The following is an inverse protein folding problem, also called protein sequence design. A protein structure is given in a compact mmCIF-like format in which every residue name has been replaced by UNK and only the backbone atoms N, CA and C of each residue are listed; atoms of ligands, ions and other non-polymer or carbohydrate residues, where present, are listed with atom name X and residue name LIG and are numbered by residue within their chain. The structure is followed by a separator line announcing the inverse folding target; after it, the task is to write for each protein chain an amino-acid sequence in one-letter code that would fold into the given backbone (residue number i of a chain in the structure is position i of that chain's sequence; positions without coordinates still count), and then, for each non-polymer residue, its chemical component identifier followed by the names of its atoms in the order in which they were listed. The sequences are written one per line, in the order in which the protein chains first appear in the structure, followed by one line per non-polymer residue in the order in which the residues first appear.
data_IF_853171189358
#
_entry.id   IF_853171189358
#
_cell.length_a   1.000
_cell.length_b   1.000
_cell.length_c   1.000
_cell.angle_alpha   90.00
_cell.angle_beta   90.00
_cell.angle_gamma   90.00
#
_symmetry.space_group_name_H-M   'P 1'
#
loop_
_entity.id
_entity.type
_entity.pdbx_description
1 polymer ?
#
# COMPACT_ATOMS: atom_id res chain seq x y z
N UNK A 1 -17.06 -4.63 -6.30
CA UNK A 1 -17.12 -5.76 -5.09
C UNK A 1 -17.61 -5.36 -3.77
N UNK A 2 -18.34 -6.06 -3.18
CA UNK A 2 -18.57 -5.76 -1.35
C UNK A 2 -17.49 -4.97 -1.16
N UNK A 3 -16.30 -5.90 -1.13
CA UNK A 3 -15.03 -5.79 -0.34
C UNK A 3 -14.79 -4.43 -1.08
N UNK A 4 -14.42 -4.14 -2.74
CA UNK A 4 -13.88 -2.60 -2.68
C UNK A 4 -14.78 -1.36 -2.03
N UNK A 5 -15.90 -1.79 -2.20
CA UNK A 5 -16.95 -0.83 -1.48
C UNK A 5 -16.93 -0.66 -0.27
N UNK A 6 -16.50 -1.85 0.97
CA UNK A 6 -16.28 -1.46 2.27
C UNK A 6 -14.61 -0.76 1.83
N UNK A 7 -13.59 -1.21 1.53
CA UNK A 7 -12.78 -0.29 1.33
C UNK A 7 -12.36 1.01 0.76
N UNK A 8 -13.30 0.84 0.65
CA UNK A 8 -13.35 2.70 0.03
C UNK A 8 -14.72 3.62 1.02
N UNK A 9 -15.28 2.69 1.34
CA UNK A 9 -15.85 3.38 2.62
C UNK A 9 -15.03 3.89 3.94
N UNK A 10 -14.46 3.02 4.13
CA UNK A 10 -13.45 2.69 5.35
C UNK A 10 -12.31 4.01 4.98
N UNK A 11 -11.41 4.06 3.89
CA UNK A 11 -10.45 4.91 3.20
C UNK A 11 -11.02 6.17 3.66
N UNK A 12 -12.27 6.42 3.08
CA UNK A 12 -13.03 7.93 3.02
C UNK A 12 -13.40 8.12 4.49
N UNK A 13 -13.36 7.32 5.94
CA UNK A 13 -13.79 7.59 7.11
C UNK A 13 -12.45 8.07 7.77
N UNK A 14 -11.19 7.14 7.09
CA UNK A 14 -10.19 7.52 7.74
C UNK A 14 -9.57 8.96 7.35
N UNK A 15 -9.74 9.66 6.46
CA UNK A 15 -9.05 10.60 4.80
C UNK A 15 -9.15 11.31 6.68
N UNK A 16 -7.82 11.96 6.92
CA UNK A 16 -7.20 13.16 7.00
C UNK A 16 -7.89 12.95 8.73
N UNK A 17 -7.82 12.05 9.29
CA UNK A 17 -8.65 11.73 10.82
C UNK A 17 -7.79 10.54 11.64
N UNK A 18 -6.87 11.33 12.40
CA UNK A 18 -5.88 10.46 12.99
C UNK A 18 -6.83 9.49 14.14
N UNK A 19 -8.01 9.51 14.67
CA UNK A 19 -8.84 9.02 15.75
C UNK A 19 -9.44 7.88 14.94
N UNK A 20 -9.64 8.21 13.79
CA UNK A 20 -10.28 6.92 12.75
C UNK A 20 -9.33 6.46 12.25
N UNK A 21 -8.21 6.80 12.17
CA UNK A 21 -7.24 5.88 11.24
C UNK A 21 -6.20 5.06 12.05
N UNK A 22 -6.14 5.11 13.39
CA UNK A 22 -5.93 4.32 14.77
C UNK A 22 -6.82 3.93 14.81
N UNK A 23 -8.22 3.49 14.91
CA UNK A 23 -9.06 2.81 15.20
C UNK A 23 -9.19 1.90 14.46
N UNK A 24 -9.34 2.01 12.88
CA UNK A 24 -9.11 1.15 11.36
C UNK A 24 -8.41 0.31 11.72
N UNK A 25 -7.27 0.66 12.09
CA UNK A 25 -6.07 -0.63 12.40
C UNK A 25 -6.27 -1.42 13.54
N UNK A 26 -6.79 -1.00 14.56
CA UNK A 26 -7.15 -1.73 15.85
C UNK A 26 -8.29 -2.98 15.48
N UNK A 27 -7.90 -4.12 15.98
CA UNK A 27 -8.39 -5.18 16.43
C UNK A 27 -8.76 -5.91 14.77
N UNK A 28 -7.23 -6.16 14.16
CA UNK A 28 -7.45 -6.73 12.96
C UNK A 28 -8.12 -6.43 11.61
N UNK A 29 -7.90 -4.84 11.52
CA UNK A 29 -7.98 -4.11 10.44
C UNK A 29 -7.04 -4.10 9.28
N UNK A 30 -5.80 -3.88 9.90
CA UNK A 30 -4.45 -4.28 9.06
C UNK A 30 -4.36 -5.36 8.30
N UNK A 31 -3.98 -6.51 9.18
CA UNK A 31 -4.48 -7.58 8.74
C UNK A 31 -5.57 -8.53 7.89
N UNK A 32 -6.71 -7.70 7.86
CA UNK A 32 -7.54 -7.70 6.97
C UNK A 32 -7.42 -7.01 5.33
N UNK A 33 -6.66 -5.89 6.12
CA UNK A 33 -6.46 -5.70 4.16
C UNK A 33 -5.38 -6.37 3.48
N UNK A 34 -4.30 -6.54 4.45
CA UNK A 34 -3.32 -7.47 3.78
C UNK A 34 -3.66 -8.67 3.30
N UNK A 35 -5.01 -9.26 3.88
CA UNK A 35 -5.45 -10.25 3.49
C UNK A 35 -6.57 -10.17 2.00
N UNK A 36 -6.78 -9.06 1.32
CA UNK A 36 -6.87 -8.74 0.31
C UNK A 36 -5.95 -8.30 -0.50
N UNK A 37 -4.87 -7.71 -0.38
CA UNK A 37 -3.71 -7.80 -0.77
C UNK A 37 -3.34 -9.03 -1.72
N UNK A 38 -3.21 -9.84 -0.44
CA UNK A 38 -2.58 -11.54 -0.56
C UNK A 38 -3.40 -12.33 -1.78
N UNK A 39 -4.60 -11.60 -2.65
CA UNK A 39 -5.74 -12.14 -3.14
C UNK A 39 -4.99 -12.65 -4.91
N UNK A 40 -4.54 -13.69 -4.61
CA UNK A 40 -4.40 -14.29 -6.59
C UNK A 40 -5.06 -13.47 -7.68
N UNK A 41 -6.44 -13.42 -7.87
CA UNK A 41 -7.57 -12.99 -8.30
C UNK A 41 -8.15 -11.76 -8.12
N UNK A 42 -7.67 -10.33 -6.96
CA UNK A 42 -8.31 -9.08 -6.78
C UNK A 42 -7.84 -8.34 -7.88
N UNK A 43 -9.17 -7.44 -8.62
CA UNK A 43 -9.38 -6.33 -9.22
C UNK A 43 -8.57 -5.37 -9.08
N UNK A 44 -7.92 -4.78 -9.77
CA UNK A 44 -7.06 -3.60 -9.52
C UNK A 44 -7.53 -2.10 -8.70
N UNK A 45 -9.21 -2.35 -9.19
CA UNK A 45 -10.16 -1.30 -7.99
C UNK A 45 -10.15 -1.66 -6.91
N UNK A 46 -9.83 -3.03 -6.61
CA UNK A 46 -10.19 -3.19 -5.12
C UNK A 46 -8.73 -3.48 -4.52
N UNK A 47 -7.35 -3.66 -5.19
CA UNK A 47 -6.63 -3.41 -4.92
C UNK A 47 -6.00 -1.89 -4.90
N UNK A 48 -6.62 -0.73 -5.14
CA UNK A 48 -6.50 0.22 -4.85
C UNK A 48 -6.81 1.07 -3.86
N UNK A 49 -8.05 0.57 -3.59
CA UNK A 49 -8.96 1.18 -2.57
C UNK A 49 -8.35 0.39 -1.04
N UNK A 50 -7.62 -1.10 -1.38
CA UNK A 50 -7.47 -1.67 -0.02
C UNK A 50 -5.73 -1.12 0.14
N UNK A 51 -4.62 -0.34 -0.92
CA UNK A 51 -3.52 0.09 -0.81
C UNK A 51 -3.58 1.43 0.20
N UNK A 52 -4.96 2.13 -0.67
CA UNK A 52 -5.04 3.76 -0.18
C UNK A 52 -5.97 3.36 1.10
N UNK A 53 -6.29 2.67 2.00
CA UNK A 53 -6.88 1.79 3.20
C UNK A 53 -6.28 1.82 3.90
N UNK A 54 -4.71 0.74 3.86
CA UNK A 54 -3.59 0.71 4.22
C UNK A 54 -2.79 1.70 4.31
N UNK A 55 -2.36 2.71 3.38
CA UNK A 55 -1.76 3.78 3.73
C UNK A 55 -2.54 4.69 4.69
N UNK A 56 -3.66 5.23 4.61
CA UNK A 56 -4.11 5.82 5.87
C UNK A 56 -4.23 5.46 7.10
N UNK A 57 -4.29 3.49 7.48
CA UNK A 57 -4.02 3.27 8.54
C UNK A 57 -2.72 3.27 9.41
N UNK A 58 -1.67 3.71 8.14
CA UNK A 58 -0.52 3.28 8.67
C UNK A 58 0.15 4.68 9.21
N UNK A 59 -0.07 5.99 8.56
CA UNK A 59 0.02 7.34 9.36
C UNK A 59 0.68 7.51 10.47
N UNK A 60 1.82 8.20 10.55
CA UNK A 60 2.26 8.22 12.30
C UNK A 60 1.80 6.84 12.96
N UNK A 61 1.23 6.32 12.64
CA UNK A 61 0.59 5.29 13.81
C UNK A 61 2.17 3.52 13.73
N UNK A 62 2.33 3.84 14.85
CA UNK A 62 3.52 2.63 15.45
C UNK A 62 2.82 1.46 15.20
N UNK A 63 1.88 1.47 15.83
CA UNK A 63 1.38 -0.12 16.45
C UNK A 63 0.67 -0.98 15.21
N UNK A 64 0.27 -0.13 14.06
CA UNK A 64 -0.04 -0.64 12.62
C UNK A 64 0.73 -0.74 12.00
N UNK A 65 1.73 -0.25 12.03
CA UNK A 65 3.20 -0.61 10.65
C UNK A 65 3.61 -1.75 11.45
N UNK A 66 3.74 -2.00 12.76
CA UNK A 66 3.98 -3.41 13.42
C UNK A 66 3.12 -4.20 13.00
N UNK A 67 1.95 -3.98 13.00
CA UNK A 67 0.46 -5.36 12.53
C UNK A 67 1.09 -5.32 10.96
N UNK A 68 1.31 -4.82 10.77
CA UNK A 68 1.44 -4.76 8.72
C UNK A 68 2.64 -5.48 8.49
N UNK A 69 3.86 -5.28 9.21
CA UNK A 69 5.07 -5.67 9.10
C UNK A 69 4.83 -7.56 9.50
N UNK A 70 4.18 -7.83 10.73
CA UNK A 70 4.09 -9.05 10.93
C UNK A 70 3.08 -9.93 10.27
N UNK A 71 2.23 -8.92 9.61
CA UNK A 71 1.53 -9.63 8.58
C UNK A 71 1.83 -9.77 7.01
N UNK A 72 3.03 -10.01 6.80
CA UNK A 72 3.53 -9.79 5.84
C UNK A 72 3.53 -8.68 4.67
N UNK A 73 2.87 -7.30 5.45
CA UNK A 73 2.18 -6.80 4.49
C UNK A 73 3.14 -5.57 3.13
N UNK A 74 4.39 -5.99 3.87
CA UNK A 74 5.46 -4.94 3.07
C UNK A 74 5.73 -5.96 1.67
N UNK A 75 5.64 -7.38 1.92
CA UNK A 75 5.76 -8.45 1.17
C UNK A 75 4.93 -7.94 -0.16
N UNK A 76 3.29 -8.09 0.62
CA UNK A 76 2.00 -7.87 0.21
C UNK A 76 2.22 -6.56 -0.95
N UNK A 77 2.49 -5.58 -0.32
CA UNK A 77 2.56 -4.41 -0.80
C UNK A 77 3.67 -4.32 -2.52
N UNK A 78 4.72 -5.06 -2.15
CA UNK A 78 5.83 -5.07 -3.17
C UNK A 78 5.06 -5.99 -4.63
N UNK A 79 4.49 -7.05 -4.13
CA UNK A 79 3.60 -7.91 -5.05
C UNK A 79 2.86 -6.88 -5.65
N UNK A 80 2.13 -6.10 -5.55
CA UNK A 80 1.00 -5.12 -6.16
C UNK A 80 1.87 -4.47 -6.85
N UNK A 81 3.35 -3.67 -6.34
CA UNK A 81 4.06 -2.48 -6.74
C UNK A 81 4.87 -3.33 -8.40
N UNK A 82 4.88 -5.18 -8.50
CA UNK A 82 5.46 -5.65 -9.47
C UNK A 82 4.44 -5.88 -10.57
N UNK A 83 3.07 -5.16 -10.35
CA UNK A 83 2.12 -5.86 -11.86
C UNK A 83 2.42 -4.91 -12.66
N UNK A 84 3.07 -5.27 -13.65
CA UNK A 84 3.60 -4.67 -15.07
C UNK A 84 2.09 -3.81 -15.94
N UNK A 85 1.05 -4.31 -15.40
CA UNK A 85 -0.49 -4.07 -15.81
C UNK A 85 -1.04 -2.98 -14.87
N UNK A 86 -1.10 -2.86 -13.48
CA UNK A 86 -1.33 -1.88 -12.82
C UNK A 86 -1.27 -0.47 -13.09
N UNK A 87 -2.55 0.24 -12.84
CA UNK A 87 -2.78 1.55 -13.31
C UNK A 87 -1.61 2.43 -12.09
N UNK A 88 -1.38 3.54 -12.76
CA UNK A 88 -1.05 4.47 -11.93
C UNK A 88 -1.41 4.84 -10.86
N UNK A 89 -2.73 5.07 -10.78
CA UNK A 89 -3.69 5.14 -9.63
C UNK A 89 -3.31 4.61 -8.69
N UNK A 90 -2.88 2.53 -8.76
CA UNK A 90 -3.08 1.52 -8.04
C UNK A 90 -1.70 1.90 -6.98
N UNK A 91 -0.32 2.13 -8.62
CA UNK A 91 0.75 2.17 -8.14
C UNK A 91 1.12 3.62 -6.96
N UNK A 92 0.48 4.54 -7.34
CA UNK A 92 0.30 5.87 -6.24
C UNK A 92 0.39 5.25 -4.97
N UNK A 93 -0.63 4.86 -4.63
CA UNK A 93 -1.42 4.21 -3.61
C UNK A 93 -0.94 3.34 -2.70
N UNK A 94 -0.04 2.46 -3.81
CA UNK A 94 0.61 1.12 -3.07
C UNK A 94 2.37 1.78 -2.13
N UNK A 95 2.57 2.81 -3.35
CA UNK A 95 3.51 3.25 -3.34
C UNK A 95 3.77 4.47 -1.89
N UNK A 96 2.57 5.29 -1.45
CA UNK A 96 2.20 5.87 -0.69
C UNK A 96 2.38 4.60 0.99
N UNK A 97 1.03 3.38 0.32
CA UNK A 97 1.37 2.47 1.52
C UNK A 97 2.64 1.95 1.94
N UNK A 98 3.50 1.77 0.93
CA UNK A 98 5.25 1.38 1.37
C UNK A 98 5.93 2.18 2.12
N UNK A 99 5.59 3.53 1.59
CA UNK A 99 6.12 4.58 2.49
C UNK A 99 6.13 4.82 3.62
N UNK A 100 4.69 4.86 4.74
CA UNK A 100 3.88 4.67 5.76
C UNK A 100 4.61 3.87 6.56
N UNK A 101 4.80 2.66 5.66
CA UNK A 101 4.86 0.77 5.79
C UNK A 101 6.63 1.43 6.75
N UNK A 102 7.34 2.10 5.88
CA UNK A 102 8.79 2.26 6.22
C UNK A 102 9.44 3.85 7.17
N UNK A 103 8.41 4.42 7.27
CA UNK A 103 8.55 5.42 8.07
C UNK A 103 9.02 5.34 9.25
N UNK A 104 10.65 5.12 10.03
CA UNK A 104 11.00 5.23 11.19
C UNK A 104 10.45 3.58 11.31
N UNK A 105 10.21 2.98 10.71
CA UNK A 105 9.99 1.58 11.19
C UNK A 105 11.78 0.39 10.50
N UNK A 106 12.30 0.40 11.02
CA UNK A 106 13.84 -0.23 10.39
C UNK A 106 13.71 -1.75 10.42
N UNK A 107 12.53 -2.37 10.94
CA UNK A 107 12.07 -3.86 10.78
C UNK A 107 11.56 -4.10 9.47
N UNK A 108 10.36 -2.74 9.18
CA UNK A 108 10.00 -2.88 8.04
C UNK A 108 10.96 -2.18 7.01
N UNK A 109 11.66 -1.39 6.60
CA UNK A 109 12.42 -0.96 5.84
C UNK A 109 13.83 -2.16 5.36
N UNK A 110 14.25 -2.99 6.60
CA UNK A 110 14.84 -4.35 5.90
C UNK A 110 14.04 -5.21 5.32
N UNK A 111 12.48 -5.62 5.76
CA UNK A 111 11.85 -6.51 5.02
C UNK A 111 11.58 -6.16 3.69
N UNK A 112 11.59 -4.72 3.11
CA UNK A 112 11.36 -3.87 1.95
C UNK A 112 12.71 -3.83 1.03
N UNK A 113 13.77 -3.99 1.66
CA UNK A 113 15.36 -4.16 1.21
C UNK A 113 15.23 -5.68 1.12
N UNK A 114 14.62 -6.30 1.60
CA UNK A 114 15.04 -8.00 1.08
C UNK A 114 14.30 -8.75 0.52
N UNK A 115 12.91 -7.80 0.08
CA UNK A 115 11.58 -8.16 -0.84
C UNK A 115 11.82 -7.49 -2.30
N UNK A 116 13.09 -7.10 -2.32
CA UNK A 116 13.13 -6.30 -3.48
C UNK A 116 12.75 -4.95 -3.90
N UNK A 117 12.17 -4.21 -2.84
CA UNK A 117 11.58 -2.94 -2.81
C UNK A 117 12.24 -1.65 -3.48
N UNK A 118 13.30 -1.95 -3.12
CA UNK A 118 14.52 -0.73 -3.92
C UNK A 118 14.63 -0.90 -5.50
N UNK A 119 14.57 -2.52 -5.88
CA UNK A 119 14.59 -2.64 -7.10
C UNK A 119 13.12 -2.25 -8.05
N UNK A 120 12.06 -2.60 -7.28
CA UNK A 120 10.31 -2.59 -7.62
C UNK A 120 10.25 -0.51 -7.73
N UNK A 121 10.35 0.10 -6.66
CA UNK A 121 10.45 1.70 -6.48
C UNK A 121 11.38 2.38 -7.61
N UNK A 122 12.16 1.80 -7.86
CA UNK A 122 13.35 2.26 -9.46
C UNK A 122 12.39 2.21 -10.60
N UNK A 123 11.86 0.95 -10.88
CA UNK A 123 11.49 0.13 -11.97
C UNK A 123 10.27 0.97 -12.29
N UNK A 124 9.29 1.41 -11.49
CA UNK A 124 8.46 2.51 -11.33
C UNK A 124 8.91 3.99 -11.97
N UNK A 125 9.89 4.46 -10.90
CA UNK A 125 10.61 5.48 -11.25
C UNK A 125 11.30 5.76 -12.76
N UNK A 126 11.76 4.75 -13.03
CA UNK A 126 12.19 4.83 -14.54
C UNK A 126 10.81 4.83 -15.60
N UNK A 127 10.17 4.05 -15.23
CA UNK A 127 8.84 3.43 -16.11
C UNK A 127 8.18 5.35 -16.28
N UNK A 128 8.01 5.97 -15.19
CA UNK A 128 7.23 7.68 -15.20
C UNK A 128 8.76 8.59 -16.07
N UNK A 129 9.96 8.69 -15.78
CA UNK A 129 10.34 9.52 -16.36
C UNK A 129 10.95 8.76 -17.55
N UNK A 130 11.00 7.46 -18.18
CA UNK A 130 10.95 7.53 -19.61
C UNK A 130 9.61 7.69 -20.28
N UNK A 131 8.63 7.65 -20.28
CA UNK A 131 6.92 8.28 -20.42
C UNK A 131 7.08 9.95 -20.35
N UNK A 132 7.53 10.75 -19.45
CA UNK A 132 7.75 11.82 -19.86
C UNK A 132 8.94 12.40 -21.13
N UNK A 133 9.67 11.51 -20.79
CA UNK A 133 10.96 12.22 -21.92
C UNK A 133 10.37 11.80 -23.25
N UNK A 134 9.33 10.85 -23.83
CA UNK A 134 8.85 10.55 -24.87
C UNK A 134 7.69 12.13 -25.02
N UNK A 135 6.56 12.53 -24.37
CA UNK A 135 5.59 13.87 -24.68
C UNK A 135 6.49 15.17 -24.64
N UNK A 136 7.74 15.08 -24.55
CA UNK A 136 8.41 16.17 -24.93
C UNK A 136 9.07 16.23 -26.08
N UNK A 137 8.58 15.48 -26.98
CA UNK A 137 9.24 15.55 -28.20
C UNK A 137 8.07 15.34 -29.42
#
# INVERSE_FOLDING_TARGET
SLLEKACLAVANVTAGDAGNQNAAGRGGGVEAVIAVLKREQAADSLLEEACLLLANMLVDDVQNQMAAGHADGVEAVIAVLKSEKAADSLLQQALQALTNMTAGNAENQKAAGRGGGVEVVLAVLMRENAADSLLEK
#
